data_IF_179996254992
#
_entry.id   IF_179996254992
#
_cell.length_a   1.000
_cell.length_b   1.000
_cell.length_c   1.000
_cell.angle_alpha   90.00
_cell.angle_beta   90.00
_cell.angle_gamma   90.00
#
_symmetry.space_group_name_H-M   'P 1'
#
loop_
_entity.id
_entity.type
_entity.pdbx_description
1 polymer ?
#
# COMPACT_ATOMS: atom_id res chain seq x y z
N UNK A 1 -25.80 -4.05 28.75
CA UNK A 1 -25.82 -2.16 28.73
C UNK A 1 -26.13 -1.37 30.13
N UNK A 2 -26.35 -2.10 30.79
CA UNK A 2 -26.85 -1.27 32.12
C UNK A 2 -25.44 -0.73 32.91
N UNK A 3 -24.40 -2.03 32.57
CA UNK A 3 -22.85 -1.76 32.88
C UNK A 3 -22.41 -0.71 31.96
N UNK A 4 -22.33 -0.35 31.57
CA UNK A 4 -21.71 0.51 30.05
C UNK A 4 -22.69 1.49 29.60
N UNK A 5 -23.52 2.55 30.09
CA UNK A 5 -24.68 3.55 30.07
C UNK A 5 -24.08 4.57 28.55
N UNK A 6 -22.62 4.87 28.70
CA UNK A 6 -22.04 5.66 27.07
C UNK A 6 -22.00 4.76 26.23
N UNK A 7 -22.07 3.34 25.93
CA UNK A 7 -21.60 2.33 25.03
C UNK A 7 -23.04 1.88 24.31
N UNK A 8 -23.30 2.00 23.14
CA UNK A 8 -23.84 1.21 22.44
C UNK A 8 -23.53 -0.38 22.42
N UNK A 9 -24.33 -1.16 22.82
CA UNK A 9 -24.03 -3.00 22.93
C UNK A 9 -24.74 -3.43 21.99
N UNK A 10 -24.00 -3.70 21.30
CA UNK A 10 -24.63 -4.91 19.75
C UNK A 10 -24.19 -6.39 20.01
N UNK A 11 -25.03 -7.00 19.65
CA UNK A 11 -25.03 -8.34 19.52
C UNK A 11 -25.35 -8.70 18.01
N UNK A 12 -23.87 -9.76 17.35
CA UNK A 12 -24.19 -10.50 15.88
C UNK A 12 -23.94 -11.63 16.30
N UNK A 13 -24.70 -13.07 16.33
CA UNK A 13 -24.86 -14.28 16.26
C UNK A 13 -25.31 -14.89 14.62
N UNK A 14 -24.66 -16.03 14.78
CA UNK A 14 -25.18 -17.37 13.78
C UNK A 14 -26.22 -17.42 12.96
N UNK A 15 -27.28 -16.82 13.24
CA UNK A 15 -28.81 -16.82 13.10
C UNK A 15 -29.13 -15.71 12.59
N UNK A 16 -28.08 -14.68 12.19
CA UNK A 16 -28.34 -13.38 11.44
C UNK A 16 -27.83 -13.82 9.76
N UNK A 17 -28.14 -13.34 8.26
CA UNK A 17 -27.66 -13.68 7.55
C UNK A 17 -26.39 -12.69 6.99
N UNK A 18 -25.54 -13.02 6.20
CA UNK A 18 -24.40 -12.48 5.88
C UNK A 18 -24.74 -11.16 5.64
N UNK A 19 -26.02 -10.90 4.85
CA UNK A 19 -26.38 -9.31 4.29
C UNK A 19 -26.73 -8.62 5.90
N UNK A 20 -27.61 -9.24 6.50
CA UNK A 20 -27.78 -8.66 8.23
C UNK A 20 -26.56 -8.12 9.35
N UNK A 21 -25.75 -8.99 8.57
CA UNK A 21 -24.48 -9.05 9.57
C UNK A 21 -24.20 -7.66 9.05
N UNK A 22 -23.71 -7.60 7.43
CA UNK A 22 -22.88 -6.35 7.38
C UNK A 22 -23.65 -5.06 7.32
N UNK A 23 -25.49 -4.93 7.16
CA UNK A 23 -25.89 -3.72 7.48
C UNK A 23 -25.76 -3.64 8.91
N UNK A 24 -25.81 -4.01 9.94
CA UNK A 24 -25.54 -4.02 11.20
C UNK A 24 -24.31 -3.63 11.99
N UNK A 25 -23.37 -4.03 11.24
CA UNK A 25 -21.87 -3.65 11.48
C UNK A 25 -21.65 -2.32 10.86
N UNK A 26 -22.50 -1.93 9.49
CA UNK A 26 -22.38 -0.61 8.98
C UNK A 26 -23.23 0.75 10.04
N UNK A 27 -24.04 -0.08 10.17
CA UNK A 27 -24.53 1.09 11.28
C UNK A 27 -24.31 1.18 12.58
N UNK A 28 -23.42 0.27 12.73
CA UNK A 28 -22.66 0.77 14.30
C UNK A 28 -21.32 1.46 13.87
N UNK A 29 -21.12 1.60 12.41
CA UNK A 29 -19.77 2.23 11.77
C UNK A 29 -20.08 3.77 12.18
N UNK A 30 -21.48 4.42 12.43
CA UNK A 30 -21.68 5.38 12.30
C UNK A 30 -22.27 5.98 13.88
N UNK A 31 -21.89 5.26 15.02
CA UNK A 31 -21.36 5.35 16.39
C UNK A 31 -20.13 5.54 16.89
N UNK A 32 -20.04 6.53 18.01
CA UNK A 32 -18.62 7.08 18.11
C UNK A 32 -17.92 5.69 19.48
N UNK A 33 -19.24 5.44 20.22
CA UNK A 33 -18.68 4.02 21.32
C UNK A 33 -19.45 3.38 21.21
N UNK A 34 -19.04 1.82 20.46
CA UNK A 34 -19.58 0.84 20.78
C UNK A 34 -18.80 -0.70 20.88
N UNK A 35 -19.64 -0.97 21.54
CA UNK A 35 -19.15 -2.67 21.67
C UNK A 35 -19.95 -3.92 20.82
N UNK A 36 -19.25 -4.57 20.21
CA UNK A 36 -19.78 -5.10 19.30
C UNK A 36 -19.44 -7.18 20.39
N UNK A 37 -21.01 -7.61 20.41
CA UNK A 37 -20.44 -8.43 21.26
C UNK A 37 -20.75 -9.68 19.98
N UNK A 38 -19.89 -10.53 19.38
CA UNK A 38 -20.46 -11.42 18.42
C UNK A 38 -19.51 -13.36 19.12
N UNK A 39 -20.63 -14.23 18.33
CA UNK A 39 -19.75 -15.35 18.27
C UNK A 39 -19.03 -15.68 16.76
N UNK A 40 -18.05 -16.68 16.40
CA UNK A 40 -17.61 -16.83 15.47
C UNK A 40 -17.74 -16.77 14.40
N UNK A 41 -19.34 -16.55 14.15
CA UNK A 41 -19.87 -16.04 12.63
C UNK A 41 -19.14 -15.19 12.41
N UNK A 42 -18.43 -14.08 12.86
CA UNK A 42 -17.97 -13.16 12.27
C UNK A 42 -16.34 -13.38 12.09
N UNK A 43 -15.89 -14.94 12.68
CA UNK A 43 -14.67 -14.98 12.09
C UNK A 43 -14.14 -15.05 10.26
N UNK A 44 -14.97 -15.42 10.22
CA UNK A 44 -14.67 -15.41 8.02
C UNK A 44 -15.67 -14.03 7.46
N UNK A 45 -15.29 -14.32 6.50
CA UNK A 45 -15.87 -12.85 5.68
C UNK A 45 -16.50 -11.28 5.72
N UNK A 46 -15.87 -10.73 6.78
CA UNK A 46 -16.40 -9.20 7.51
C UNK A 46 -15.05 -8.81 7.73
N UNK A 47 -15.07 -7.61 7.64
CA UNK A 47 -13.75 -6.45 7.64
C UNK A 47 -14.91 -5.47 9.23
N UNK A 48 -13.61 -5.79 9.63
CA UNK A 48 -14.12 -5.24 11.46
C UNK A 48 -12.80 -4.05 11.34
N UNK A 49 -11.99 -3.55 10.49
CA UNK A 49 -10.61 -3.13 11.17
C UNK A 49 -11.10 -1.19 10.75
N UNK A 50 -12.25 -0.77 10.34
CA UNK A 50 -13.00 0.38 9.53
C UNK A 50 -13.19 0.79 10.88
N UNK A 51 -14.38 0.05 11.94
CA UNK A 51 -14.82 0.47 13.00
C UNK A 51 -14.26 -0.16 14.48
N UNK A 52 -13.27 -0.76 14.72
CA UNK A 52 -13.11 -1.80 15.87
C UNK A 52 -11.33 -1.56 15.64
N UNK A 53 -10.83 -1.15 17.14
CA UNK A 53 -9.67 -1.02 17.44
C UNK A 53 -8.86 -2.23 18.75
N UNK A 54 -9.93 -2.71 19.04
CA UNK A 54 -9.95 -3.64 20.06
C UNK A 54 -10.52 -4.86 20.06
N UNK A 55 -10.22 -6.10 20.49
CA UNK A 55 -10.27 -7.25 20.16
C UNK A 55 -10.34 -7.79 21.40
N UNK A 56 -11.32 -8.65 22.24
CA UNK A 56 -11.87 -9.19 23.45
C UNK A 56 -11.92 -10.61 23.43
N UNK A 57 -11.25 -11.78 23.69
CA UNK A 57 -11.42 -12.98 23.50
C UNK A 57 -11.92 -13.51 24.89
N UNK A 58 -13.05 -13.42 25.02
CA UNK A 58 -14.01 -14.08 26.45
C UNK A 58 -14.53 -15.65 26.59
N UNK A 59 -14.18 -15.96 25.52
CA UNK A 59 -13.67 -17.63 25.29
C UNK A 59 -12.27 -17.66 24.84
N UNK A 60 -11.82 -18.93 25.30
CA UNK A 60 -10.46 -19.36 24.88
C UNK A 60 -10.35 -20.65 24.16
N UNK A 61 -10.39 -20.42 23.10
CA UNK A 61 -10.57 -21.45 22.10
C UNK A 61 -9.23 -21.86 21.74
N UNK A 62 -9.47 -23.20 22.07
CA UNK A 62 -8.33 -24.38 22.16
C UNK A 62 -7.54 -24.41 20.65
N UNK A 63 -8.03 -23.65 19.72
CA UNK A 63 -6.85 -23.63 18.40
C UNK A 63 -6.16 -22.25 18.45
N UNK A 64 -4.81 -21.67 18.57
CA UNK A 64 -4.61 -20.36 18.24
C UNK A 64 -4.87 -19.90 17.13
N UNK A 65 -5.13 -20.40 16.09
CA UNK A 65 -5.51 -19.95 14.79
C UNK A 65 -6.86 -19.37 14.70
N UNK A 66 -7.83 -19.52 15.28
CA UNK A 66 -8.93 -19.09 15.50
C UNK A 66 -8.48 -17.81 16.26
N UNK A 67 -8.18 -17.70 17.64
CA UNK A 67 -7.82 -16.30 17.84
C UNK A 67 -7.42 -15.29 17.16
N UNK A 68 -6.07 -15.58 16.11
CA UNK A 68 -5.09 -14.91 15.12
C UNK A 68 -6.62 -14.33 14.27
N UNK A 69 -7.64 -15.31 13.88
CA UNK A 69 -8.84 -15.14 12.59
C UNK A 69 -9.39 -14.44 12.91
N UNK A 70 -9.73 -13.93 14.50
CA UNK A 70 -10.94 -13.13 15.41
C UNK A 70 -9.87 -11.58 15.21
N UNK A 71 -8.37 -12.06 15.57
CA UNK A 71 -7.82 -10.72 15.74
C UNK A 71 -7.83 -10.04 13.92
N UNK A 72 -7.20 -10.90 13.01
CA UNK A 72 -7.19 -10.38 12.22
C UNK A 72 -8.01 -9.99 11.21
N UNK A 73 -9.25 -9.84 11.85
CA UNK A 73 -10.68 -8.80 11.12
C UNK A 73 -10.21 -7.21 11.64
N UNK A 74 -9.99 -7.27 12.88
CA UNK A 74 -9.71 -5.83 13.17
C UNK A 74 -8.27 -5.18 12.86
N UNK A 75 -7.37 -6.34 12.86
CA UNK A 75 -6.17 -5.85 12.47
C UNK A 75 -5.40 -6.53 11.45
N UNK A 76 -5.89 -5.36 10.47
CA UNK A 76 -5.74 -5.70 9.04
C UNK A 76 -5.28 -4.59 8.13
N UNK A 77 -4.67 -4.54 7.11
CA UNK A 77 -4.79 -3.77 5.94
C UNK A 77 -5.47 -2.69 5.74
N UNK A 78 -5.55 -1.27 6.03
CA UNK A 78 -6.03 -0.63 6.30
C UNK A 78 -6.32 0.28 7.44
N UNK A 79 -6.37 -0.31 8.53
CA UNK A 79 -6.82 -0.02 9.86
C UNK A 79 -6.29 1.36 10.14
N UNK A 80 -7.59 2.06 10.66
CA UNK A 80 -6.82 3.90 11.04
C UNK A 80 -6.40 3.81 12.21
N UNK A 81 -6.35 2.23 13.26
CA UNK A 81 -5.74 2.92 14.67
C UNK A 81 -3.97 3.11 14.35
N UNK A 82 -3.23 3.31 15.11
CA UNK A 82 -2.06 3.15 14.92
C UNK A 82 -1.72 1.18 16.26
N UNK A 83 -2.61 1.05 17.21
CA UNK A 83 -2.29 0.37 17.51
C UNK A 83 -4.07 -0.79 17.45
N UNK A 84 -4.05 -1.99 17.35
CA UNK A 84 -4.84 -2.83 17.86
C UNK A 84 -4.47 -3.89 19.29
N UNK A 85 -5.70 -3.87 20.61
CA UNK A 85 -5.29 -4.28 21.58
C UNK A 85 -5.92 -5.39 21.66
N UNK A 86 -5.36 -6.37 21.91
CA UNK A 86 -5.91 -7.81 21.90
C UNK A 86 -5.81 -8.30 23.38
N UNK A 87 -7.09 -8.67 24.00
CA UNK A 87 -7.00 -9.23 25.20
C UNK A 87 -8.03 -10.66 25.84
N UNK A 88 -7.00 -11.63 26.15
CA UNK A 88 -7.40 -12.41 26.73
C UNK A 88 -8.36 -12.47 28.12
N UNK A 89 -9.28 -13.22 27.83
CA UNK A 89 -9.59 -13.54 29.39
C UNK A 89 -10.03 -14.55 29.66
N UNK A 90 -9.02 -15.17 30.79
CA UNK A 90 -9.40 -16.51 31.37
C UNK A 90 -9.49 -16.67 33.15
N UNK A 91 -10.17 -17.27 33.40
CA UNK A 91 -10.34 -17.78 34.63
C UNK A 91 -9.48 -18.90 35.18
N UNK A 92 -8.57 -18.43 36.23
CA UNK A 92 -7.55 -19.36 36.75
C UNK A 92 -8.43 -20.39 37.68
N UNK A 93 -9.80 -20.01 38.18
CA UNK A 93 -9.81 -21.63 39.08
C UNK A 93 -10.48 -22.10 38.30
N UNK A 94 -10.77 -22.18 36.90
CA UNK A 94 -10.93 -23.24 35.40
C UNK A 94 -9.85 -24.03 35.39
N UNK A 95 -9.63 -25.20 35.81
CA UNK A 95 -8.51 -26.05 35.33
C UNK A 95 -8.40 -26.25 33.83
N UNK A 96 -9.23 -25.81 32.93
CA UNK A 96 -9.45 -26.19 31.62
C UNK A 96 -8.89 -24.85 31.13
N UNK A 97 -9.11 -23.99 31.46
CA UNK A 97 -8.50 -22.36 30.66
C UNK A 97 -7.33 -22.66 30.73
N UNK A 98 -6.55 -22.60 32.04
CA UNK A 98 -5.62 -22.83 32.81
C UNK A 98 -4.34 -24.03 31.57
N UNK A 99 -4.97 -25.07 31.58
CA UNK A 99 -4.44 -26.02 30.41
C UNK A 99 -4.13 -25.78 29.12
N UNK A 100 -5.63 -24.97 28.50
CA UNK A 100 -5.49 -24.63 26.89
C UNK A 100 -4.20 -23.48 27.33
N UNK A 101 -4.35 -22.39 27.60
CA UNK A 101 -3.88 -21.21 27.82
C UNK A 101 -1.96 -21.83 27.53
N UNK A 102 -1.89 -22.54 28.32
CA UNK A 102 0.09 -23.30 28.56
C UNK A 102 0.27 -23.99 27.58
N UNK A 103 -1.09 -24.80 26.99
CA UNK A 103 -0.82 -26.03 25.75
C UNK A 103 -0.49 -24.68 24.53
N UNK A 104 -1.25 -23.85 24.42
CA UNK A 104 -1.19 -22.77 23.25
C UNK A 104 -0.32 -22.10 23.56
N UNK A 105 -0.09 -21.41 24.34
CA UNK A 105 1.14 -20.16 24.46
C UNK A 105 2.47 -21.14 24.47
N UNK A 106 2.55 -22.65 24.64
CA UNK A 106 3.98 -23.42 24.62
C UNK A 106 4.06 -23.51 23.27
N UNK A 107 3.12 -24.37 22.76
CA UNK A 107 2.49 -24.53 21.05
C UNK A 107 3.01 -23.47 19.98
N UNK A 108 2.49 -22.34 20.38
CA UNK A 108 2.55 -21.20 19.61
C UNK A 108 3.80 -20.17 19.93
N UNK A 109 4.37 -20.05 20.78
CA UNK A 109 6.22 -19.94 21.16
C UNK A 109 7.01 -21.14 19.89
N UNK A 110 6.97 -22.31 20.40
CA UNK A 110 7.77 -23.74 19.92
C UNK A 110 7.97 -23.56 17.94
N UNK A 111 5.65 -23.41 17.71
CA UNK A 111 5.96 -23.03 16.15
C UNK A 111 6.53 -21.57 15.65
N UNK A 112 6.02 -20.59 15.88
CA UNK A 112 6.50 -19.50 15.60
C UNK A 112 8.29 -19.20 15.64
N UNK A 113 8.32 -19.72 16.95
CA UNK A 113 10.46 -20.02 16.55
C UNK A 113 10.74 -20.86 15.57
N UNK A 114 10.06 -22.14 15.41
CA UNK A 114 10.78 -23.41 13.93
C UNK A 114 10.41 -22.82 12.82
N UNK A 115 8.83 -22.13 12.58
CA UNK A 115 8.68 -22.30 11.33
C UNK A 115 8.29 -20.69 10.91
N UNK A 116 7.95 -19.61 11.80
CA UNK A 116 7.90 -18.57 11.29
C UNK A 116 6.52 -18.50 11.08
N UNK A 117 5.67 -19.30 11.16
CA UNK A 117 4.04 -19.07 10.48
C UNK A 117 3.38 -20.04 12.08
N UNK A 118 1.97 -19.30 12.07
CA UNK A 118 1.17 -20.61 12.26
C UNK A 118 0.96 -21.42 11.91
N UNK A 119 0.88 -22.94 12.20
CA UNK A 119 0.02 -24.01 11.79
C UNK A 119 -1.23 -24.32 12.06
N UNK A 120 -2.50 -24.16 11.25
CA UNK A 120 -3.27 -24.66 11.13
C UNK A 120 -3.94 -26.30 12.15
N UNK A 121 -4.69 -26.21 13.42
CA UNK A 121 -4.36 -27.37 13.90
C UNK A 121 -6.23 -27.93 13.05
N UNK A 122 -6.02 -28.98 13.05
CA UNK A 122 -7.13 -29.94 12.56
C UNK A 122 -8.52 -29.60 13.77
N UNK A 123 -9.56 -28.88 12.83
CA UNK A 123 -11.09 -28.59 13.68
C UNK A 123 -11.89 -29.54 14.46
N UNK A 124 -11.46 -31.04 14.09
CA UNK A 124 -12.74 -32.28 14.75
C UNK A 124 -11.24 -32.94 14.91
N UNK A 125 -10.78 -32.98 15.68
CA UNK A 125 -10.24 -34.42 16.54
C UNK A 125 -10.88 -34.46 17.41
N UNK A 126 -11.76 -35.42 18.18
CA UNK A 126 -12.26 -36.16 18.82
C UNK A 126 -11.55 -36.54 20.23
N UNK A 127 -10.34 -36.88 19.62
CA UNK A 127 -9.23 -36.94 20.02
C UNK A 127 -8.22 -35.96 20.87
N UNK A 128 -8.70 -34.96 20.60
CA UNK A 128 -8.27 -33.89 21.04
C UNK A 128 -9.11 -33.46 22.36
N UNK A 129 -10.80 -32.81 22.29
CA UNK A 129 -11.85 -32.85 22.84
C UNK A 129 -11.05 -34.51 24.30
N UNK A 130 -11.22 -35.40 23.94
CA UNK A 130 -10.85 -36.51 25.09
C UNK A 130 -10.02 -35.95 25.89
N UNK A 131 -8.68 -35.79 25.30
CA UNK A 131 -7.65 -35.39 26.40
C UNK A 131 -7.76 -34.08 26.64
N UNK A 132 -8.29 -33.09 26.35
CA UNK A 132 -8.65 -32.07 27.08
C UNK A 132 -9.93 -32.47 28.29
N UNK A 133 -10.54 -33.25 28.41
CA UNK A 133 -11.48 -33.85 29.46
C UNK A 133 -10.51 -34.51 30.17
N UNK A 134 -9.73 -35.73 29.38
CA UNK A 134 -8.97 -36.29 30.76
C UNK A 134 -8.16 -35.53 31.71
N UNK A 135 -7.62 -34.44 31.16
CA UNK A 135 -6.37 -33.51 31.79
C UNK A 135 -7.22 -32.42 32.48
N UNK A 136 -8.43 -32.38 32.31
CA UNK A 136 -9.51 -31.52 33.69
C UNK A 136 -9.64 -32.30 34.71
N UNK A 137 -10.19 -33.47 34.20
CA UNK A 137 -10.22 -35.38 35.13
C UNK A 137 -9.15 -34.99 36.32
N UNK A 138 -8.09 -35.28 35.76
CA UNK A 138 -6.69 -35.67 36.56
C UNK A 138 -6.61 -34.24 37.56
N UNK A 139 -6.64 -33.05 36.94
CA UNK A 139 -6.38 -32.48 37.40
C UNK A 139 -7.71 -32.06 38.66
N UNK A 140 -8.23 -32.47 38.30
CA UNK A 140 -9.65 -32.06 39.31
C UNK A 140 -9.27 -33.00 40.42
N UNK A 141 -8.85 -34.48 40.39
CA UNK A 141 -8.86 -35.48 41.67
C UNK A 141 -7.29 -35.42 42.40
N UNK A 142 -6.30 -34.90 41.61
CA UNK A 142 -5.29 -34.26 42.17
C UNK A 142 -5.65 -33.02 43.24
N UNK A 143 -6.23 -32.21 42.96
CA UNK A 143 -6.83 -31.05 43.82
C UNK A 143 -7.62 -31.55 44.98
N UNK A 144 -8.06 -32.65 45.06
CA UNK A 144 -9.12 -33.15 46.07
C UNK A 144 -8.31 -34.06 46.99
N UNK A 145 -6.93 -34.46 46.68
CA UNK A 145 -6.31 -35.81 47.76
C UNK A 145 -4.92 -35.05 47.90
N UNK A 146 -3.86 -33.97 47.33
CA UNK A 146 -2.52 -33.64 47.77
C UNK A 146 -2.70 -31.96 47.64
N UNK A 147 -3.65 -31.31 48.21
CA UNK A 147 -3.61 -29.62 49.10
C UNK A 147 -1.97 -29.08 48.80
N UNK A 148 -1.30 -29.82 47.76
CA UNK A 148 0.33 -29.02 47.69
C UNK A 148 0.43 -29.30 46.13
N UNK A 149 0.67 -28.37 45.20
CA UNK A 149 1.35 -28.57 43.91
C UNK A 149 2.54 -28.97 43.67
N UNK A 150 2.53 -30.41 43.83
CA UNK A 150 3.74 -30.92 42.87
C UNK A 150 3.27 -31.74 41.75
N UNK A 151 3.36 -31.50 40.49
CA UNK A 151 3.03 -31.85 39.39
C UNK A 151 4.04 -32.84 39.61
N UNK A 152 2.98 -34.22 38.72
CA UNK A 152 4.11 -35.39 38.61
C UNK A 152 4.05 -35.36 37.04
N UNK A 153 4.62 -35.14 36.21
CA UNK A 153 4.45 -34.70 35.02
C UNK A 153 4.42 -36.07 33.75
N UNK A 154 4.41 -37.43 34.50
CA UNK A 154 4.17 -38.40 34.09
C UNK A 154 2.85 -39.29 33.25
N UNK A 155 1.65 -38.69 34.10
CA UNK A 155 0.59 -38.75 33.25
C UNK A 155 -0.13 -38.13 32.38
N UNK A 156 0.31 -36.79 32.42
CA UNK A 156 -0.02 -35.41 31.48
C UNK A 156 0.70 -35.78 30.55
N UNK A 157 1.66 -36.50 30.51
CA UNK A 157 2.97 -36.43 29.28
C UNK A 157 2.01 -37.61 28.38
N UNK A 158 1.50 -38.83 29.05
CA UNK A 158 0.65 -39.64 27.66
C UNK A 158 -0.65 -38.81 27.18
N UNK A 159 -1.25 -37.76 27.60
CA UNK A 159 -2.14 -37.15 27.45
C UNK A 159 -1.81 -35.81 26.20
N UNK A 160 -0.53 -35.81 26.66
CA UNK A 160 0.55 -34.61 25.99
C UNK A 160 0.82 -35.55 24.12
N UNK A 161 1.11 -36.47 24.88
CA UNK A 161 1.82 -37.55 23.36
C UNK A 161 0.37 -37.91 22.52
N UNK A 162 -0.70 -38.35 22.92
CA UNK A 162 -2.08 -37.85 22.03
C UNK A 162 -2.38 -36.90 21.46
N UNK A 163 -2.12 -36.06 22.46
CA UNK A 163 -2.60 -34.13 21.54
C UNK A 163 -0.74 -34.31 20.39
N UNK A 164 0.47 -34.69 20.49
CA UNK A 164 1.25 -34.30 19.89
C UNK A 164 0.97 -35.29 18.70
N UNK A 165 0.31 -36.03 18.23
CA UNK A 165 0.35 -36.98 17.00
C UNK A 165 -0.58 -36.34 15.75
N UNK A 166 -1.50 -35.31 16.12
CA UNK A 166 -2.36 -34.73 15.02
C UNK A 166 -1.55 -33.13 14.97
N UNK A 167 -0.86 -33.01 15.68
CA UNK A 167 0.71 -31.85 15.58
C UNK A 167 1.29 -32.02 14.53
N UNK A 168 1.95 -33.17 14.71
CA UNK A 168 2.74 -33.63 14.21
C UNK A 168 2.86 -34.02 12.73
N UNK A 169 1.91 -34.25 12.22
CA UNK A 169 0.92 -34.71 11.20
C UNK A 169 0.42 -33.21 10.07
N UNK A 170 -0.24 -32.41 11.60
CA UNK A 170 -0.34 -31.02 10.77
C UNK A 170 1.01 -29.98 10.74
N UNK A 171 1.83 -30.41 11.22
CA UNK A 171 3.38 -29.84 11.30
C UNK A 171 4.04 -30.58 9.76
N UNK A 172 3.74 -31.92 9.59
CA UNK A 172 4.78 -32.09 8.52
C UNK A 172 3.75 -32.01 6.89
N UNK A 173 2.19 -32.15 7.39
CA UNK A 173 1.66 -31.27 6.44
C UNK A 173 1.95 -29.95 5.57
N UNK A 174 2.05 -28.77 7.07
CA UNK A 174 2.69 -27.32 7.38
C UNK A 174 3.77 -27.41 6.06
N UNK A 175 4.79 -28.55 6.79
CA UNK A 175 6.01 -28.03 6.49
C UNK A 175 6.10 -28.98 4.66
N UNK A 176 5.88 -29.83 4.23
CA UNK A 176 5.57 -29.81 3.00
C UNK A 176 4.76 -28.91 2.25
N UNK A 177 3.48 -28.00 2.61
CA UNK A 177 3.03 -27.28 1.97
C UNK A 177 4.30 -26.14 2.18
N UNK A 178 4.49 -25.88 2.76
CA UNK A 178 5.73 -24.59 3.20
C UNK A 178 6.86 -24.69 1.89
N UNK A 179 7.42 -26.42 1.91
CA UNK A 179 8.35 -26.56 0.93
C UNK A 179 7.54 -26.26 -0.89
N UNK A 180 6.52 -26.46 -0.84
CA UNK A 180 5.48 -26.10 -2.05
C UNK A 180 5.39 -24.87 -1.96
N UNK A 181 5.22 -24.20 -1.19
CA UNK A 181 4.88 -22.63 -0.84
C UNK A 181 6.08 -21.90 -0.95
N UNK A 182 7.32 -21.85 -0.19
CA UNK A 182 8.28 -21.34 0.06
C UNK A 182 9.46 -21.61 -1.22
N UNK A 183 8.87 -22.68 -2.01
CA UNK A 183 9.79 -22.45 -3.88
C UNK A 183 8.23 -21.66 -4.55
N UNK A 184 7.53 -21.29 -3.94
CA UNK A 184 6.41 -20.20 -4.83
C UNK A 184 6.29 -18.78 -3.70
N UNK A 185 7.17 -18.78 -2.72
CA UNK A 185 6.74 -17.58 -1.75
C UNK A 185 8.20 -16.93 -2.52
N UNK A 186 7.98 -15.52 -3.01
CA UNK A 186 8.32 -14.06 -3.53
C UNK A 186 9.47 -14.06 -1.98
N UNK A 187 10.76 -14.63 -1.97
CA UNK A 187 11.72 -13.98 -1.53
C UNK A 187 12.13 -12.29 -1.03
N UNK A 188 11.65 -12.04 0.13
CA UNK A 188 11.42 -10.26 0.21
C UNK A 188 12.82 -9.29 -0.74
N UNK A 189 14.31 -10.28 -0.69
CA UNK A 189 15.23 -9.78 -0.85
C UNK A 189 14.94 -9.98 -2.63
N UNK A 190 14.46 -10.40 -3.50
CA UNK A 190 14.20 -10.49 -5.11
C UNK A 190 13.22 -9.45 -5.26
N UNK A 191 12.68 -8.51 -4.72
CA UNK A 191 11.31 -8.01 -4.81
C UNK A 191 11.18 -6.75 -3.95
N UNK A 192 11.72 -6.55 -2.90
CA UNK A 192 12.29 -5.16 -2.52
C UNK A 192 12.98 -4.40 -3.22
N UNK A 193 14.09 -4.53 -3.52
CA UNK A 193 14.57 -3.89 -4.30
C UNK A 193 13.88 -2.77 -5.96
N UNK A 194 13.11 -3.93 -5.99
CA UNK A 194 11.77 -3.49 -7.46
C UNK A 194 10.65 -2.67 -7.29
N UNK A 195 10.54 -2.81 -5.80
CA UNK A 195 9.51 -2.06 -5.02
C UNK A 195 10.05 -0.75 -4.80
N UNK A 196 11.01 -0.73 -3.96
CA UNK A 196 11.76 0.12 -3.52
C UNK A 196 11.97 0.91 -4.83
N UNK A 197 12.34 0.95 -6.31
CA UNK A 197 12.39 1.56 -7.27
C UNK A 197 11.43 2.32 -7.82
N UNK A 198 11.13 1.29 -7.84
CA UNK A 198 8.98 1.47 -8.30
C UNK A 198 8.40 2.93 -7.69
N UNK A 199 8.90 2.68 -6.42
CA UNK A 199 8.29 3.58 -4.81
C UNK A 199 9.33 5.04 -5.50
N UNK A 200 10.49 4.90 -5.92
CA UNK A 200 11.69 6.15 -6.09
C UNK A 200 11.12 7.09 -7.25
N UNK A 201 10.49 5.91 -8.55
CA UNK A 201 9.79 6.41 -9.98
C UNK A 201 8.56 7.12 -9.52
N UNK A 202 7.93 6.44 -8.59
CA UNK A 202 6.65 7.49 -8.41
C UNK A 202 6.23 8.51 -7.67
N UNK A 203 7.70 8.89 -7.10
CA UNK A 203 7.70 10.58 -6.47
C UNK A 203 7.49 9.89 -4.87
N UNK A 204 7.90 10.93 -4.38
CA UNK A 204 7.78 11.09 -2.74
C UNK A 204 6.70 11.21 -2.49
N UNK A 205 5.97 11.12 -1.20
CA UNK A 205 4.93 12.03 -0.58
C UNK A 205 5.06 13.68 -0.49
N UNK A 206 6.37 14.22 -0.37
CA UNK A 206 7.18 15.76 -0.33
C UNK A 206 6.97 15.77 -1.94
N UNK A 207 7.13 15.45 -2.89
CA UNK A 207 6.76 15.45 -4.30
C UNK A 207 5.61 15.78 -5.00
N UNK A 208 4.70 14.93 -4.31
CA UNK A 208 2.93 15.36 -3.89
C UNK A 208 2.43 16.66 -3.32
N UNK A 209 3.42 16.73 -2.28
CA UNK A 209 3.00 17.96 -1.28
C UNK A 209 3.36 19.38 -2.22
N UNK A 210 4.47 19.30 -2.89
CA UNK A 210 5.20 20.59 -3.70
C UNK A 210 4.00 20.47 -5.04
N UNK A 211 4.05 19.76 -5.21
CA UNK A 211 2.97 20.20 -6.63
C UNK A 211 1.62 20.41 -6.22
N UNK A 212 0.81 20.34 -4.90
CA UNK A 212 -0.22 20.76 -4.55
C UNK A 212 0.16 22.16 -3.81
N UNK A 213 1.34 22.17 -2.94
CA UNK A 213 1.89 23.95 -2.57
C UNK A 213 1.50 24.93 -3.74
N UNK A 214 2.50 24.08 -4.86
CA UNK A 214 2.81 25.19 -6.19
C UNK A 214 1.28 25.76 -6.51
N UNK A 215 0.42 24.50 -6.92
CA UNK A 215 -0.64 24.52 -7.54
C UNK A 215 -1.91 25.76 -6.71
N UNK A 216 -1.71 25.19 -5.78
CA UNK A 216 -2.83 25.94 -4.88
C UNK A 216 -2.45 27.43 -4.67
N UNK A 217 -0.74 27.63 -4.48
CA UNK A 217 -0.65 28.63 -4.44
C UNK A 217 -1.28 29.75 -5.63
N UNK A 218 -1.33 29.05 -6.92
CA UNK A 218 -0.93 29.98 -8.04
C UNK A 218 -2.77 29.89 -7.96
N UNK A 219 -3.63 29.02 -7.48
CA UNK A 219 -4.90 29.76 -7.90
C UNK A 219 -5.87 30.62 -5.93
N UNK A 220 -4.68 30.82 -5.65
CA UNK A 220 -4.61 31.74 -4.44
C UNK A 220 -5.23 31.22 -3.12
N UNK A 221 -4.95 29.82 -3.03
CA UNK A 221 -5.94 28.88 -2.15
C UNK A 221 -4.62 28.11 -1.49
N UNK A 222 -3.95 28.81 -0.53
CA UNK A 222 -2.65 27.69 -0.35
C UNK A 222 -3.34 26.78 0.94
N UNK A 223 -2.27 25.62 0.75
CA UNK A 223 -2.58 24.87 1.98
C UNK A 223 -2.02 25.68 3.21
N UNK A 224 -2.49 25.44 4.01
CA UNK A 224 -2.51 25.39 5.30
C UNK A 224 -1.19 24.40 5.99
N UNK A 225 -0.54 24.74 6.08
CA UNK A 225 0.32 23.62 7.50
C UNK A 225 0.21 23.65 8.63
N UNK A 226 -0.45 22.40 8.80
CA UNK A 226 -0.10 22.29 10.32
C UNK A 226 1.53 21.64 10.91
N UNK A 227 2.41 21.11 10.82
CA UNK A 227 3.17 20.31 10.62
C UNK A 227 4.06 20.14 9.13
N UNK A 228 5.05 19.67 9.63
CA UNK A 228 5.88 19.27 8.21
C UNK A 228 5.65 18.26 7.45
N UNK A 229 4.87 17.13 8.29
CA UNK A 229 4.01 16.26 7.18
C UNK A 229 2.44 16.42 7.34
N UNK A 230 1.90 17.12 7.72
CA UNK A 230 0.44 17.63 7.83
C UNK A 230 0.44 18.99 7.75
N UNK A 231 -1.07 19.53 6.88
CA UNK A 231 -1.78 20.36 6.05
C UNK A 231 -2.77 19.96 5.76
N UNK A 232 -3.86 21.48 5.88
CA UNK A 232 -4.95 21.65 5.82
C UNK A 232 -5.70 22.03 4.02
N UNK A 233 -6.33 21.35 3.79
CA UNK A 233 -6.83 21.89 2.25
C UNK A 233 -8.70 22.32 2.85
N UNK A 234 -8.51 23.57 2.54
CA UNK A 234 -9.95 24.09 2.43
C UNK A 234 -10.76 24.54 1.00
N UNK A 235 -11.63 24.01 0.77
CA UNK A 235 -12.00 23.73 -0.94
C UNK A 235 -12.94 25.32 -1.10
N UNK A 236 -13.31 25.88 0.23
CA UNK A 236 -13.89 27.12 -0.33
C UNK A 236 -13.61 28.13 -1.03
N UNK A 237 -12.57 28.34 -1.33
CA UNK A 237 -11.64 29.40 -1.81
C UNK A 237 -11.65 28.82 -3.27
N UNK A 238 -11.41 27.69 -3.17
CA UNK A 238 -11.02 27.28 -5.01
C UNK A 238 -12.01 27.44 -6.32
N UNK A 239 -11.39 27.88 -7.54
CA UNK A 239 -12.08 28.55 -8.55
C UNK A 239 -13.82 27.33 -8.30
N UNK A 240 -14.48 27.63 -9.18
CA UNK A 240 -16.16 27.15 -8.92
C UNK A 240 -15.59 25.62 -9.83
N UNK A 241 -15.35 25.46 -10.74
CA UNK A 241 -14.89 24.26 -11.59
C UNK A 241 -14.53 23.24 -10.56
N UNK A 242 -12.89 23.61 -9.86
CA UNK A 242 -12.82 22.91 -8.60
C UNK A 242 -13.61 22.32 -7.68
N UNK A 243 -14.51 23.56 -7.17
CA UNK A 243 -15.14 22.96 -6.01
C UNK A 243 -16.35 22.46 -6.55
N UNK A 244 -16.91 22.55 -7.24
CA UNK A 244 -17.71 21.40 -7.86
C UNK A 244 -17.58 19.88 -8.16
N UNK A 245 -16.34 19.74 -8.48
CA UNK A 245 -14.91 18.36 -8.53
C UNK A 245 -14.88 17.90 -7.33
N UNK A 246 -14.49 19.14 -6.34
CA UNK A 246 -14.33 18.41 -5.01
C UNK A 246 -15.90 18.01 -3.90
N UNK A 247 -16.94 18.66 -4.62
CA UNK A 247 -18.11 18.15 -4.00
C UNK A 247 -18.67 17.06 -4.48
N UNK A 248 -18.37 16.81 -5.51
CA UNK A 248 -18.81 15.20 -6.27
C UNK A 248 -18.04 14.07 -5.86
N UNK A 249 -16.92 14.40 -5.22
CA UNK A 249 -15.96 13.78 -4.14
C UNK A 249 -16.27 14.05 -2.82
N UNK A 250 -17.30 14.67 -2.62
CA UNK A 250 -17.62 14.58 -1.02
C UNK A 250 -16.74 15.86 0.05
N UNK A 251 -15.85 16.36 -0.53
CA UNK A 251 -14.87 17.24 -0.03
C UNK A 251 -15.36 18.22 0.24
N UNK A 252 -16.81 18.83 0.66
CA UNK A 252 -17.33 19.95 1.16
C UNK A 252 -16.51 20.98 1.85
N UNK A 253 -15.59 20.29 2.62
CA UNK A 253 -14.99 20.92 4.29
C UNK A 253 -13.91 20.85 4.29
N UNK A 254 -12.60 21.89 5.00
CA UNK A 254 -12.03 21.78 5.28
C UNK A 254 -11.04 20.13 5.36
N UNK A 255 -10.16 19.33 4.90
CA UNK A 255 -9.62 18.35 4.92
C UNK A 255 -8.61 18.51 4.91
N UNK A 256 -8.12 17.45 6.48
CA UNK A 256 -6.35 17.71 7.24
C UNK A 256 -5.81 16.38 6.35
N UNK A 257 -4.84 16.01 5.57
CA UNK A 257 -4.37 15.23 4.92
C UNK A 257 -2.83 15.23 5.43
N UNK A 258 -2.42 14.41 5.87
CA UNK A 258 -1.25 13.30 6.22
C UNK A 258 -0.16 12.55 5.37
N UNK A 259 1.25 12.87 4.95
CA UNK A 259 1.98 12.05 4.24
C UNK A 259 2.57 11.11 5.64
N UNK A 260 1.69 10.64 6.66
CA UNK A 260 2.25 9.60 7.34
C UNK A 260 1.52 8.56 7.55
N UNK A 261 2.05 7.60 7.12
CA UNK A 261 1.30 5.82 7.01
C UNK A 261 1.06 5.30 8.14
N UNK A 262 0.18 4.79 9.40
CA UNK A 262 -1.10 5.43 9.09
C UNK A 262 -1.18 6.93 9.88
N UNK A 263 -2.28 7.42 9.01
CA UNK A 263 -2.89 8.85 9.17
C UNK A 263 -2.98 8.87 10.63
N UNK A 264 -2.45 10.52 11.26
CA UNK A 264 -3.03 10.57 12.59
C UNK A 264 -4.65 10.49 12.45
N UNK A 265 -5.50 10.78 13.51
CA UNK A 265 -6.93 10.65 13.92
C UNK A 265 -7.34 11.48 13.51
N UNK A 266 -8.03 11.74 12.65
CA UNK A 266 -8.82 12.76 11.51
C UNK A 266 -7.99 13.28 10.65
N UNK A 267 -7.54 13.26 9.83
CA UNK A 267 -6.67 12.94 8.91
C UNK A 267 -6.86 12.00 8.13
N UNK A 268 -7.00 12.25 6.62
CA UNK A 268 -6.28 11.41 5.53
C UNK A 268 -4.73 11.26 5.11
N UNK A 269 -4.71 9.85 4.71
CA UNK A 269 -3.49 9.52 4.27
C UNK A 269 -3.11 10.20 2.98
N UNK A 270 -2.46 11.22 2.52
CA UNK A 270 -2.40 11.45 1.66
C UNK A 270 -1.23 10.67 0.79
N UNK A 271 -1.54 10.16 -0.31
CA UNK A 271 -0.79 9.03 -1.63
C UNK A 271 -1.41 9.61 -2.85
N UNK A 272 -0.13 8.90 -4.26
CA UNK A 272 -0.49 9.34 -5.43
C UNK A 272 -2.01 9.16 -5.77
N UNK A 273 -2.80 8.38 -5.57
CA UNK A 273 -4.46 8.15 -5.99
C UNK A 273 -5.32 8.97 -5.06
N UNK A 274 -4.54 9.65 -4.45
CA UNK A 274 -5.75 10.06 -3.49
C UNK A 274 -6.77 10.58 -4.55
N UNK A 275 -7.96 10.53 -3.90
CA UNK A 275 -9.06 11.47 -4.75
C UNK A 275 -8.73 13.28 -5.34
N UNK A 276 -8.12 13.93 -4.37
CA UNK A 276 -7.80 14.76 -4.09
C UNK A 276 -6.49 15.46 -5.15
N UNK A 277 -5.64 14.31 -5.08
CA UNK A 277 -4.41 14.47 -6.08
C UNK A 277 -5.10 14.17 -7.36
N UNK A 278 -5.77 13.26 -7.74
CA UNK A 278 -6.41 13.02 -8.77
C UNK A 278 -7.53 14.44 -9.52
N UNK A 279 -8.22 14.60 -8.78
CA UNK A 279 -8.99 16.20 -9.01
C UNK A 279 -8.11 17.18 -9.97
N UNK A 280 -6.97 17.43 -8.52
CA UNK A 280 -6.10 18.82 -9.09
C UNK A 280 -5.12 18.69 -10.18
N UNK A 281 -4.69 16.72 -10.13
CA UNK A 281 -4.45 16.62 -11.57
C UNK A 281 -4.86 16.88 -12.84
N UNK A 282 -5.94 16.39 -12.93
CA UNK A 282 -6.85 16.24 -13.83
C UNK A 282 -7.26 18.02 -14.70
N UNK A 283 -7.52 18.82 -12.97
CA UNK A 283 -7.48 19.99 -13.65
C UNK A 283 -6.40 20.55 -14.12
N UNK A 284 -5.30 20.28 -13.88
CA UNK A 284 -3.49 21.30 -14.17
C UNK A 284 -3.90 20.49 -15.74
N UNK A 285 -4.10 19.53 -15.75
CA UNK A 285 -4.12 18.84 -17.71
C UNK A 285 -4.94 19.00 -18.54
N UNK A 286 -6.10 19.29 -17.85
CA UNK A 286 -6.61 19.78 -18.49
C UNK A 286 -6.87 21.30 -19.17
N UNK A 287 -6.41 22.35 -18.09
CA UNK A 287 -6.07 23.46 -18.06
C UNK A 287 -4.60 23.96 -18.95
N UNK A 288 -4.20 23.07 -18.80
CA UNK A 288 -2.35 22.62 -19.73
C UNK A 288 -2.97 22.51 -21.39
N UNK A 289 -3.82 21.45 -21.37
CA UNK A 289 -4.38 21.48 -22.94
C UNK A 289 -5.26 22.36 -23.89
N UNK A 290 -5.98 23.37 -22.42
CA UNK A 290 -6.50 24.22 -23.26
C UNK A 290 -5.92 25.58 -24.28
N UNK A 291 -5.66 25.37 -25.09
CA UNK A 291 -5.05 26.20 -26.11
C UNK A 291 -5.99 27.60 -26.18
N UNK A 292 -6.86 27.83 -25.63
CA UNK A 292 -7.58 29.10 -25.73
C UNK A 292 -7.62 29.58 -24.42
N UNK A 293 -6.89 29.01 -23.63
CA UNK A 293 -6.75 29.68 -22.13
C UNK A 293 -5.76 30.35 -22.38
N UNK A 294 -5.85 31.78 -22.23
CA UNK A 294 -4.58 33.42 -21.97
C UNK A 294 -4.21 33.21 -20.97
N UNK A 295 -4.06 32.39 -19.91
CA UNK A 295 -3.06 32.36 -18.53
C UNK A 295 -3.27 31.11 -17.92
N UNK A 296 -2.82 30.04 -18.62
CA UNK A 296 -3.11 28.38 -18.31
C UNK A 296 -2.14 28.25 -16.56
N UNK A 297 -2.83 27.43 -15.88
CA UNK A 297 -2.05 26.89 -14.79
C UNK A 297 -0.42 26.55 -14.72
N UNK A 298 -0.74 25.80 -16.03
CA UNK A 298 0.82 25.19 -16.35
C UNK A 298 0.89 24.87 -17.96
N UNK A 299 2.00 24.56 -18.32
CA UNK A 299 2.21 24.59 -20.29
C UNK A 299 3.18 23.60 -20.14
N UNK A 300 2.95 23.16 -20.87
CA UNK A 300 3.85 21.88 -21.60
C UNK A 300 5.22 22.25 -22.41
N UNK A 301 5.52 23.59 -22.42
CA UNK A 301 6.81 23.91 -23.02
C UNK A 301 7.44 25.27 -22.06
N UNK A 302 8.56 25.17 -21.75
CA UNK A 302 8.99 26.37 -20.93
C UNK A 302 10.28 26.48 -21.60
N UNK A 303 10.76 27.66 -21.12
CA UNK A 303 12.38 28.19 -21.10
C UNK A 303 12.61 29.18 -20.35
N UNK A 304 14.00 28.27 -19.71
CA UNK A 304 14.08 29.46 -18.63
C UNK A 304 15.45 29.68 -18.57
N UNK A 305 16.02 30.90 -18.44
CA UNK A 305 17.52 31.42 -18.00
C UNK A 305 17.41 30.84 -16.64
N UNK A 306 18.97 30.30 -16.10
CA UNK A 306 19.34 29.81 -15.19
C UNK A 306 20.68 29.87 -14.79
N UNK A 307 21.90 29.83 -13.83
CA UNK A 307 22.92 30.30 -13.03
C UNK A 307 23.69 28.91 -13.30
N UNK A 308 22.77 27.87 -13.02
CA UNK A 308 22.93 26.49 -12.19
C UNK A 308 23.36 25.30 -13.94
N UNK A 309 23.74 25.96 -14.78
CA UNK A 309 23.74 25.47 -15.71
C UNK A 309 24.70 26.59 -16.53
N UNK A 310 26.12 25.27 -17.19
CA UNK A 310 27.25 26.29 -18.19
C UNK A 310 26.80 26.55 -19.52
N UNK A 311 25.75 25.57 -20.24
CA UNK A 311 25.59 25.55 -21.65
C UNK A 311 23.58 25.33 -21.69
N UNK A 312 23.56 25.65 -22.75
CA UNK A 312 22.28 25.12 -22.99
C UNK A 312 21.43 23.47 -23.25
N UNK A 313 20.37 23.27 -22.66
CA UNK A 313 19.82 22.26 -22.49
C UNK A 313 18.50 22.28 -23.08
N UNK A 314 18.11 20.82 -23.56
CA UNK A 314 16.89 20.85 -24.34
C UNK A 314 16.49 19.50 -23.45
N UNK A 315 15.26 19.54 -22.64
CA UNK A 315 14.47 18.69 -21.60
C UNK A 315 13.09 18.26 -22.47
N UNK A 316 13.50 16.65 -22.89
CA UNK A 316 11.63 15.98 -23.28
C UNK A 316 11.14 15.42 -22.19
N UNK A 317 10.06 15.58 -21.66
CA UNK A 317 9.35 14.78 -20.96
C UNK A 317 8.62 13.77 -22.05
N UNK A 318 8.76 12.52 -22.16
CA UNK A 318 7.78 11.73 -22.86
C UNK A 318 7.41 10.26 -22.57
N UNK A 319 6.45 10.38 -22.72
CA UNK A 319 5.12 9.05 -22.70
C UNK A 319 5.49 7.89 -23.03
N UNK A 320 6.17 6.91 -22.91
CA UNK A 320 6.61 5.65 -23.94
C UNK A 320 5.45 4.72 -22.96
N UNK A 321 5.35 3.95 -23.94
CA UNK A 321 4.04 2.85 -23.99
C UNK A 321 4.66 1.17 -24.11
N UNK A 322 4.60 -0.08 -23.32
CA UNK A 322 4.78 -0.61 -24.04
C UNK A 322 3.74 -2.23 -23.58
N UNK A 323 3.59 -3.00 -24.74
CA UNK A 323 2.83 -4.09 -24.59
C UNK A 323 3.34 -5.20 -24.12
N UNK A 324 2.84 -5.55 -22.75
CA UNK A 324 3.10 -6.56 -22.12
C UNK A 324 2.42 -8.04 -22.27
N UNK A 325 2.44 -9.31 -23.23
CA UNK A 325 2.46 -10.19 -23.42
C UNK A 325 2.77 -11.47 -22.40
N UNK A 326 1.66 -11.97 -22.16
CA UNK A 326 1.86 -12.86 -21.35
C UNK A 326 1.25 -14.17 -21.78
N UNK A 327 2.17 -15.40 -21.97
CA UNK A 327 1.51 -16.76 -22.90
C UNK A 327 1.43 -17.46 -21.73
N UNK A 328 0.04 -18.02 -20.86
CA UNK A 328 -0.06 -19.61 -20.50
C UNK A 328 -0.36 -20.42 -21.28
N UNK A 329 0.14 -21.61 -22.08
CA UNK A 329 -0.45 -22.89 -22.54
C UNK A 329 -1.10 -21.76 -23.82
N UNK A 330 -2.49 -22.27 -24.19
CA UNK A 330 -3.06 -21.53 -25.58
C UNK A 330 -3.67 -20.08 -25.10
N UNK A 331 -3.68 -19.77 -23.76
CA UNK A 331 -4.03 -18.41 -23.40
C UNK A 331 -2.77 -17.17 -23.14
N UNK A 332 -3.60 -16.33 -23.65
CA UNK A 332 -2.67 -15.12 -24.03
C UNK A 332 -3.38 -14.16 -23.55
N UNK A 333 -2.66 -13.14 -22.06
CA UNK A 333 -3.00 -12.04 -21.70
C UNK A 333 -2.18 -10.69 -22.72
N UNK A 334 -2.83 -9.72 -22.23
CA UNK A 334 -2.24 -8.22 -22.95
C UNK A 334 -2.44 -7.37 -22.00
N UNK A 335 -1.18 -6.63 -21.33
CA UNK A 335 -1.29 -5.80 -20.45
C UNK A 335 -0.37 -4.09 -21.41
N UNK A 336 -0.99 -3.23 -20.95
CA UNK A 336 -0.58 -2.18 -20.99
C UNK A 336 0.17 -1.33 -20.27
N UNK A 337 1.54 -0.88 -20.21
CA UNK A 337 2.23 -0.08 -19.04
C UNK A 337 2.83 0.88 -19.85
N UNK A 338 2.44 2.17 -18.94
CA UNK A 338 2.73 3.47 -19.50
C UNK A 338 4.01 3.72 -18.64
N UNK A 339 4.60 4.53 -18.83
CA UNK A 339 5.77 5.15 -18.34
C UNK A 339 6.24 6.50 -18.62
N UNK A 340 6.34 7.57 -17.66
CA UNK A 340 7.11 8.61 -18.00
C UNK A 340 8.53 8.69 -18.01
N UNK A 341 9.56 9.25 -19.05
CA UNK A 341 10.93 9.38 -18.88
C UNK A 341 11.26 10.96 -19.23
N UNK A 342 12.02 11.14 -18.44
CA UNK A 342 12.94 12.37 -19.07
C UNK A 342 14.09 12.39 -19.61
N UNK A 343 14.18 12.70 -21.27
CA UNK A 343 15.52 12.54 -21.88
C UNK A 343 15.79 13.82 -22.31
N UNK A 344 17.29 14.28 -22.26
CA UNK A 344 17.51 15.44 -22.51
C UNK A 344 19.06 15.52 -23.65
N UNK A 345 19.05 16.61 -23.80
CA UNK A 345 20.15 17.00 -24.62
C UNK A 345 20.93 18.43 -24.50
N UNK A 346 22.19 18.08 -24.56
CA UNK A 346 23.37 19.16 -24.11
C UNK A 346 23.78 19.86 -25.50
N UNK A 347 23.63 21.39 -25.31
CA UNK A 347 24.17 22.12 -26.56
C UNK A 347 22.59 22.38 -27.83
N UNK A 348 23.26 23.92 -28.35
CA UNK A 348 22.60 24.07 -29.64
C UNK A 348 22.80 23.59 -31.10
N UNK A 349 23.92 24.03 -31.04
CA UNK A 349 24.96 23.57 -32.85
C UNK A 349 24.93 21.93 -32.43
N UNK A 350 25.26 21.41 -31.59
CA UNK A 350 25.48 20.08 -31.76
C UNK A 350 25.24 19.55 -30.88
N UNK A 351 24.16 19.24 -30.78
CA UNK A 351 22.69 18.68 -29.18
C UNK A 351 23.95 17.17 -29.15
N UNK A 352 24.26 16.66 -28.12
CA UNK A 352 24.79 15.80 -27.36
C UNK A 352 23.38 14.93 -26.47
N UNK A 353 23.11 13.71 -26.47
CA UNK A 353 21.82 12.96 -25.60
C UNK A 353 22.61 13.14 -24.54
N UNK A 354 21.88 12.94 -23.03
CA UNK A 354 22.58 12.98 -21.63
C UNK A 354 22.15 12.52 -21.39
N UNK A 355 22.64 11.71 -20.16
CA UNK A 355 21.83 10.67 -19.05
C UNK A 355 20.59 11.10 -18.37
N UNK A 356 19.21 9.78 -18.52
CA UNK A 356 18.03 9.82 -17.58
C UNK A 356 18.44 11.14 -16.63
N UNK A 357 19.11 10.25 -15.78
CA UNK A 357 19.55 10.51 -14.18
C UNK A 357 20.14 12.24 -14.23
N UNK A 358 20.37 12.52 -15.22
CA UNK A 358 21.07 14.05 -15.40
C UNK A 358 20.38 15.20 -15.99
N UNK A 359 19.50 14.86 -16.91
CA UNK A 359 18.29 14.98 -17.62
C UNK A 359 17.05 15.18 -16.24
N UNK A 360 16.82 14.04 -15.38
CA UNK A 360 15.98 14.43 -14.26
C UNK A 360 16.43 15.52 -13.40
N UNK A 361 17.96 15.52 -13.42
CA UNK A 361 18.22 17.04 -12.30
C UNK A 361 18.28 18.15 -12.48
N UNK A 362 17.96 18.18 -13.93
CA UNK A 362 17.92 19.58 -14.58
C UNK A 362 16.67 20.33 -13.96
N UNK A 363 15.48 19.50 -13.83
CA UNK A 363 14.50 19.51 -13.98
C UNK A 363 14.04 20.49 -12.66
N UNK A 364 15.10 20.47 -11.47
CA UNK A 364 15.06 21.33 -10.01
C UNK A 364 15.78 22.76 -10.10
N UNK A 365 16.41 23.05 -11.50
CA UNK A 365 16.87 24.71 -11.92
C UNK A 365 16.02 25.14 -11.91
N UNK A 366 16.30 26.60 -10.98
CA UNK A 366 15.27 28.01 -10.29
C UNK A 366 16.19 28.71 -11.68
N UNK A 367 14.48 29.48 -12.25
CA UNK A 367 14.68 30.69 -13.17
C UNK A 367 15.92 31.98 -12.29
N UNK A 368 16.44 32.13 -12.95
CA UNK A 368 17.60 33.37 -13.01
C UNK A 368 16.82 34.88 -13.12
N UNK A 369 16.19 34.57 -14.54
CA UNK A 369 15.41 35.63 -15.22
C UNK A 369 14.12 35.48 -16.30
N UNK A 370 14.14 36.50 -16.73
CA UNK A 370 12.73 36.30 -17.59
C UNK A 370 13.12 36.49 -18.73
N UNK A 371 12.78 35.99 -19.58
CA UNK A 371 13.28 36.18 -21.42
C UNK A 371 11.50 36.25 -22.12
N UNK A 372 12.21 36.41 -23.02
CA UNK A 372 11.27 37.47 -24.07
C UNK A 372 10.37 36.43 -25.19
N UNK A 373 8.87 36.38 -25.52
CA UNK A 373 8.50 35.21 -26.06
C UNK A 373 8.88 35.14 -26.54
N UNK A 374 9.51 35.82 -27.92
CA UNK A 374 10.02 35.38 -29.15
C UNK A 374 11.11 34.62 -29.29
N UNK A 375 12.23 35.10 -27.50
CA UNK A 375 13.28 34.25 -27.40
C UNK A 375 13.00 32.95 -26.92
N UNK A 376 11.82 32.62 -25.99
CA UNK A 376 11.30 31.48 -26.18
C UNK A 376 10.72 30.74 -27.36
N UNK A 377 9.99 31.22 -28.08
CA UNK A 377 9.49 30.46 -29.22
C UNK A 377 10.43 29.82 -29.69
N UNK A 378 11.38 30.65 -30.35
CA UNK A 378 12.74 30.03 -30.96
C UNK A 378 13.30 28.71 -30.61
N UNK A 379 13.75 28.83 -29.28
CA UNK A 379 14.42 28.18 -28.13
C UNK A 379 13.54 26.33 -28.59
N UNK A 380 12.38 26.60 -28.16
CA UNK A 380 11.51 25.57 -27.97
C UNK A 380 11.24 24.83 -29.95
N UNK A 381 10.94 26.17 -30.90
CA UNK A 381 11.03 25.33 -31.83
C UNK A 381 12.12 24.78 -32.22
N UNK A 382 13.29 25.14 -32.18
CA UNK A 382 14.74 24.62 -32.49
C UNK A 382 14.78 22.78 -31.21
N UNK A 383 14.51 22.65 -30.17
CA UNK A 383 14.30 21.98 -30.00
C UNK A 383 13.89 20.48 -29.83
N UNK A 384 12.32 21.38 -30.59
CA UNK A 384 11.42 20.35 -31.41
C UNK A 384 12.03 19.89 -32.62
N UNK A 385 12.58 20.56 -33.43
CA UNK A 385 13.19 20.09 -34.69
C UNK A 385 14.35 19.38 -34.58
N UNK A 386 14.82 19.25 -33.22
CA UNK A 386 15.89 18.21 -32.82
C UNK A 386 15.24 16.87 -32.57
N UNK A 387 14.29 17.36 -31.52
CA UNK A 387 13.30 15.83 -31.19
C UNK A 387 13.12 14.83 -32.30
N UNK A 388 12.73 15.70 -33.51
CA UNK A 388 12.08 15.24 -34.70
C UNK A 388 13.24 14.67 -35.32
N UNK A 389 14.43 15.17 -35.71
CA UNK A 389 15.41 14.70 -36.21
C UNK A 389 15.76 13.12 -35.55
N UNK A 390 15.54 13.07 -34.49
CA UNK A 390 16.35 11.78 -33.62
C UNK A 390 15.41 10.81 -33.30
N UNK A 391 14.29 10.68 -34.21
CA UNK A 391 13.46 9.39 -34.19
C UNK A 391 14.06 8.23 -33.85
N UNK A 392 14.54 7.51 -34.27
CA UNK A 392 15.67 6.36 -34.23
C UNK A 392 16.32 6.26 -32.79
N UNK A 393 16.95 7.53 -32.67
CA UNK A 393 17.83 7.44 -31.07
C UNK A 393 16.42 7.44 -30.11
N UNK A 394 14.94 7.86 -29.92
CA UNK A 394 13.89 7.87 -29.44
C UNK A 394 13.06 6.15 -29.53
N UNK A 395 13.65 5.90 -30.23
CA UNK A 395 12.78 4.59 -30.86
C UNK A 395 14.33 3.20 -30.61
N UNK A 396 15.46 3.54 -30.01
CA UNK A 396 16.34 2.91 -29.43
C UNK A 396 16.16 3.05 -27.98
N UNK A 397 15.81 4.22 -27.29
CA UNK A 397 15.53 4.24 -25.97
C UNK A 397 14.49 4.10 -25.12
N UNK A 398 13.21 3.80 -26.31
CA UNK A 398 11.90 3.14 -26.10
C UNK A 398 12.38 1.25 -25.65
N UNK A 399 13.32 0.74 -26.59
CA UNK A 399 13.63 -0.48 -26.52
C UNK A 399 14.34 -1.14 -25.58
N UNK A 400 15.07 -0.25 -24.95
CA UNK A 400 15.91 -0.30 -23.83
C UNK A 400 15.11 0.09 -22.50
N UNK A 401 14.49 0.68 -22.19
CA UNK A 401 12.95 0.46 -21.28
C UNK A 401 12.18 -0.75 -21.40
N UNK A 402 11.85 -1.13 -22.15
CA UNK A 402 11.15 -2.36 -22.88
C UNK A 402 12.08 -3.49 -22.41
N UNK A 403 13.37 -3.63 -22.74
CA UNK A 403 14.28 -4.70 -21.97
C UNK A 403 14.37 -4.65 -20.86
N UNK A 404 14.59 -3.42 -20.00
CA UNK A 404 14.75 -3.78 -18.59
C UNK A 404 13.73 -3.88 -18.02
N UNK A 405 11.92 -3.31 -18.74
CA UNK A 405 10.83 -3.93 -17.94
C UNK A 405 10.65 -5.10 -18.28
N UNK A 406 10.89 -6.25 -19.22
CA UNK A 406 11.13 -7.33 -19.54
C UNK A 406 12.41 -8.23 -18.40
N UNK A 407 13.17 -7.64 -18.46
CA UNK A 407 13.64 -8.20 -17.23
C UNK A 407 13.44 -8.06 -15.64
N UNK A 408 12.88 -7.05 -15.22
CA UNK A 408 12.58 -6.94 -14.05
C UNK A 408 10.95 -8.04 -13.85
N UNK A 409 10.16 -7.87 -14.90
CA UNK A 409 9.13 -8.96 -14.99
C UNK A 409 9.94 -10.04 -14.82
N UNK A 410 10.75 -10.67 -15.78
CA UNK A 410 11.63 -11.90 -15.45
C UNK A 410 12.01 -12.34 -13.92
N UNK A 411 12.23 -11.54 -13.75
CA UNK A 411 13.20 -11.30 -11.76
C UNK A 411 12.40 -11.39 -10.86
N UNK A 412 10.83 -10.92 -10.86
CA UNK A 412 9.73 -11.46 -10.23
C UNK A 412 8.98 -12.25 -10.51
N UNK A 413 8.80 -12.62 -11.50
CA UNK A 413 7.94 -13.92 -12.17
C UNK A 413 9.14 -15.27 -11.64
N UNK A 414 10.41 -15.09 -11.72
CA UNK A 414 11.50 -16.53 -11.18
C UNK A 414 10.81 -16.61 -10.05
N UNK A 415 11.38 -15.29 -9.11
CA UNK A 415 11.01 -15.82 -7.47
C UNK A 415 9.39 -16.17 -6.99
N UNK A 416 8.38 -15.56 -7.87
CA UNK A 416 7.28 -16.35 -7.76
C UNK A 416 7.16 -17.43 -8.42
N UNK A 417 7.99 -18.29 -9.08
CA UNK A 417 8.07 -19.47 -9.73
C UNK A 417 6.70 -19.16 -10.83
N UNK A 418 6.39 -17.87 -11.04
CA UNK A 418 5.10 -18.38 -12.06
C UNK A 418 5.50 -18.99 -13.47
N UNK A 419 4.57 -19.89 -13.71
CA UNK A 419 4.61 -20.26 -15.46
C UNK A 419 4.41 -19.34 -16.42
N UNK A 420 4.53 -19.60 -17.70
CA UNK A 420 4.35 -19.12 -18.81
C UNK A 420 5.35 -18.61 -19.46
N UNK A 421 5.54 -17.73 -20.67
CA UNK A 421 6.52 -16.80 -21.16
C UNK A 421 5.95 -15.39 -21.42
N UNK A 422 6.78 -14.12 -20.90
CA UNK A 422 6.48 -12.95 -20.52
C UNK A 422 7.34 -12.20 -22.02
N UNK A 423 6.70 -11.36 -23.13
CA UNK A 423 6.91 -10.46 -23.87
C UNK A 423 6.77 -8.94 -23.45
N UNK A 424 7.76 -8.14 -23.81
CA UNK A 424 7.43 -6.78 -23.65
C UNK A 424 7.63 -5.78 -24.86
N UNK A 425 7.15 -5.15 -25.30
CA UNK A 425 7.31 -4.35 -26.68
C UNK A 425 7.09 -3.27 -26.66
N UNK A 426 7.89 -2.24 -26.92
CA UNK A 426 7.70 -0.75 -26.81
C UNK A 426 6.52 -0.61 -28.31
N UNK A 427 5.45 0.53 -28.24
CA UNK A 427 4.67 0.65 -28.76
C UNK A 427 4.85 2.28 -29.26
N UNK A 428 5.06 2.62 -30.72
CA UNK A 428 5.42 3.66 -31.31
C UNK A 428 4.26 4.38 -32.13
N UNK A 429 4.39 5.37 -32.23
CA UNK A 429 5.66 6.91 -31.47
C UNK A 429 5.47 6.62 -30.01
N UNK A 430 6.76 6.98 -29.84
CA UNK A 430 6.63 7.80 -27.72
C UNK A 430 5.83 9.06 -28.32
N UNK A 431 5.29 9.55 -26.85
CA UNK A 431 4.58 10.74 -27.07
C UNK A 431 4.88 11.95 -26.22
N UNK A 432 5.48 13.18 -27.05
CA UNK A 432 5.52 13.66 -26.73
C UNK A 432 5.15 15.15 -25.84
N UNK A 433 5.45 14.51 -24.45
CA UNK A 433 4.65 15.52 -23.78
C UNK A 433 4.96 16.73 -23.08
N UNK A 434 5.95 16.64 -22.83
CA UNK A 434 6.86 18.35 -22.51
C UNK A 434 8.30 18.63 -23.32
N UNK A 435 8.30 19.87 -23.46
CA UNK A 435 9.73 20.39 -23.85
C UNK A 435 10.17 21.73 -22.66
N UNK A 436 11.37 21.17 -22.28
CA UNK A 436 11.83 22.47 -21.01
C UNK A 436 12.91 22.99 -21.94
N UNK A 437 13.51 24.16 -21.98
CA UNK A 437 14.57 24.29 -22.28
C UNK A 437 15.78 25.06 -21.51
N UNK A 438 16.92 24.94 -21.07
CA UNK A 438 17.33 25.52 -20.10
C UNK A 438 18.67 26.10 -20.90
N UNK A 439 18.76 27.44 -20.67
CA UNK A 439 19.57 28.63 -20.71
C UNK A 439 20.48 29.10 -20.03
N UNK A 440 21.41 28.90 -20.17
CA UNK A 440 22.95 29.86 -19.02
C UNK A 440 22.60 31.03 -19.36
N UNK A 441 22.34 31.90 -17.83
CA UNK A 441 22.69 33.16 -17.81
C UNK A 441 23.82 34.01 -18.13
N UNK A 442 24.17 35.21 -18.39
CA UNK A 442 24.93 35.96 -18.97
C UNK A 442 25.80 35.93 -17.82
N UNK A 443 25.40 35.72 -16.38
CA UNK A 443 26.36 36.34 -15.11
C UNK A 443 27.48 34.87 -14.92
N UNK A 444 27.02 33.75 -15.98
CA UNK A 444 27.71 32.50 -16.23
C UNK A 444 28.43 32.16 -16.83
N UNK A 445 28.87 33.01 -18.08
CA UNK A 445 29.55 33.13 -18.86
C UNK A 445 30.53 33.65 -18.91
#
# INVERSE_FOLDING_TARGET
>A
KTRFPNYTVEIVTGELSAEERQDRIAEMGKLEKVILVATDCLSEGINLQDYFNAVVHYDLAWNPTRHEQREGRVDRFGQKFPEVRCTMMYCEDNPIDGFIINVILRKATTIKQELGVLVPIPENSEAVGNALVQAALLKKSFMKEYGQLSFDFGEIQQATDAFEEPWRDAREKAQRNRTIFAQRSLHPEDVIPEWEEEQRLLGSGDTIREMMQTLLQRLSNPLKIISEKEFELDPSHLPDELKERFEDASYTKPTRLSLKNPAPIGAEFLHRSHPIVEILSDYVVEHTLDYRNENPIGGRCAVIETSEVDQAYSLFLIRIRHQIATRLNDRSRFLMAEELIVVGSRGMVHPEWIAEKDALKLFSCKPSGTLSRGVQERNIEEALKFYRSEEDTIKQICTEHAAKLLERNRRVRSAASARGTVTVNPCFPADLMGVYVLLPSVDSL
#
